data_IF_960276095293
#
_entry.id   IF_960276095293
#
_cell.length_a   1.000
_cell.length_b   1.000
_cell.length_c   1.000
_cell.angle_alpha   90.00
_cell.angle_beta   90.00
_cell.angle_gamma   90.00
#
_symmetry.space_group_name_H-M   'P 1'
#
loop_
_entity.id
_entity.type
_entity.pdbx_description
1 polymer ?
#
# COMPACT_ATOMS: atom_id res chain seq x y z
N UNK A 1 -20.23 -2.54 -3.38
CA UNK A 1 -21.26 -1.50 -2.57
C UNK A 1 -20.39 -0.77 -1.36
N UNK A 2 -21.07 0.76 -1.11
CA UNK A 2 -20.77 0.88 0.15
C UNK A 2 -21.43 0.24 1.42
N UNK A 3 -20.58 -0.14 2.59
CA UNK A 3 -21.33 -0.88 3.35
C UNK A 3 -22.84 0.11 4.13
N UNK A 4 -22.99 -0.72 4.35
CA UNK A 4 -24.66 0.52 5.52
C UNK A 4 -24.24 -0.08 6.46
N UNK A 5 -24.33 1.47 7.59
CA UNK A 5 -24.15 1.02 8.81
C UNK A 5 -24.91 -0.09 9.34
N UNK A 6 -25.83 -0.03 9.34
CA UNK A 6 -26.53 -0.89 9.78
C UNK A 6 -26.10 -2.01 9.76
N UNK A 7 -25.16 -2.53 8.88
CA UNK A 7 -24.34 -3.92 8.61
C UNK A 7 -23.29 -4.10 9.99
N UNK A 8 -23.23 -2.32 10.58
CA UNK A 8 -21.67 -2.46 11.65
C UNK A 8 -22.52 -3.17 12.95
N UNK A 9 -23.40 -2.87 12.82
CA UNK A 9 -24.52 -2.70 14.54
C UNK A 9 -23.95 -4.13 14.75
N UNK A 10 -23.30 -4.68 15.86
CA UNK A 10 -22.87 -5.74 16.59
C UNK A 10 -23.90 -5.85 17.69
N UNK A 11 -24.01 -4.83 18.53
CA UNK A 11 -25.38 -4.48 20.06
C UNK A 11 -26.08 -3.42 19.72
N UNK A 12 -27.16 -4.33 20.40
CA UNK A 12 -28.51 -3.42 20.83
C UNK A 12 -27.31 -2.24 21.57
N UNK A 13 -27.73 -0.62 21.52
CA UNK A 13 -26.95 0.47 22.22
C UNK A 13 -27.67 0.32 23.87
N UNK A 14 -27.04 0.51 24.76
CA UNK A 14 -27.16 0.82 25.76
C UNK A 14 -28.36 2.11 26.35
N UNK A 15 -29.83 1.91 26.85
CA UNK A 15 -30.39 3.26 26.80
C UNK A 15 -30.81 3.50 28.27
N UNK A 16 -31.05 4.46 28.53
CA UNK A 16 -31.50 4.64 29.61
C UNK A 16 -32.58 5.55 30.25
N UNK A 17 -33.47 5.90 31.13
CA UNK A 17 -33.96 7.88 31.29
C UNK A 17 -33.72 8.81 31.41
N UNK A 18 -33.67 10.12 31.12
CA UNK A 18 -32.81 11.15 31.86
C UNK A 18 -32.58 10.61 33.43
N UNK A 19 -33.33 10.75 34.34
CA UNK A 19 -33.47 10.88 35.86
C UNK A 19 -32.94 9.54 36.46
N UNK A 20 -32.03 8.57 35.36
CA UNK A 20 -31.77 7.62 35.87
C UNK A 20 -29.92 8.16 36.55
N UNK A 21 -29.71 7.55 37.86
CA UNK A 21 -28.49 7.82 38.73
C UNK A 21 -26.91 7.52 37.71
N UNK A 22 -25.84 8.50 37.44
CA UNK A 22 -24.83 7.63 37.60
C UNK A 22 -24.59 6.43 38.03
N UNK A 23 -24.81 6.20 39.33
CA UNK A 23 -24.51 4.84 39.69
C UNK A 23 -24.85 3.43 39.10
N UNK A 24 -26.20 3.83 38.83
CA UNK A 24 -27.20 2.53 37.85
C UNK A 24 -26.06 2.65 36.39
N UNK A 25 -25.84 3.79 35.71
CA UNK A 25 -25.42 3.99 34.26
C UNK A 25 -24.17 3.76 34.56
N UNK A 26 -23.09 3.57 35.42
CA UNK A 26 -21.64 3.13 35.15
C UNK A 26 -21.86 1.83 35.41
N UNK A 27 -22.66 1.25 36.75
CA UNK A 27 -23.04 -0.15 36.51
C UNK A 27 -23.78 -1.39 35.47
N UNK A 28 -24.57 -0.22 34.77
CA UNK A 28 -25.18 -0.87 33.14
C UNK A 28 -23.77 -1.27 32.24
N UNK A 29 -22.72 0.35 32.27
CA UNK A 29 -22.04 0.08 31.22
C UNK A 29 -20.73 -1.02 31.79
N UNK A 30 -20.36 -1.03 32.82
CA UNK A 30 -19.40 -2.16 32.83
C UNK A 30 -20.33 -3.56 33.06
N UNK A 31 -21.18 -3.73 33.39
CA UNK A 31 -22.06 -5.12 33.08
C UNK A 31 -21.73 -5.24 31.50
N UNK A 32 -22.64 -4.46 30.60
CA UNK A 32 -22.54 -5.05 29.67
C UNK A 32 -20.57 -4.20 28.57
N UNK A 33 -19.57 -4.28 29.69
CA UNK A 33 -18.55 -3.63 28.60
C UNK A 33 -18.54 -2.91 27.82
N UNK A 34 -19.61 -1.27 28.20
CA UNK A 34 -19.44 -0.31 26.70
C UNK A 34 -18.98 0.68 27.29
N UNK A 35 -18.48 1.86 26.52
CA UNK A 35 -17.92 2.88 26.50
C UNK A 35 -19.10 4.17 26.66
N UNK A 36 -20.55 3.64 26.60
CA UNK A 36 -21.37 4.64 26.05
C UNK A 36 -22.53 4.64 26.47
N UNK A 37 -23.67 5.28 27.09
CA UNK A 37 -25.08 5.39 27.48
C UNK A 37 -25.66 6.49 26.75
N UNK A 38 -26.74 5.65 25.89
CA UNK A 38 -27.79 6.71 25.34
C UNK A 38 -28.88 7.19 26.29
N UNK A 39 -29.22 8.32 25.99
CA UNK A 39 -30.51 8.68 27.17
C UNK A 39 -31.51 9.04 25.65
N UNK A 40 -32.74 8.47 26.26
CA UNK A 40 -33.75 8.60 25.70
C UNK A 40 -35.28 8.75 26.64
N UNK A 41 -36.50 9.58 26.15
CA UNK A 41 -37.08 10.05 26.82
C UNK A 41 -38.33 8.79 26.98
N UNK A 42 -39.40 8.55 27.44
CA UNK A 42 -40.37 7.52 27.67
C UNK A 42 -40.71 7.29 26.18
N UNK A 43 -41.02 8.40 25.24
CA UNK A 43 -41.64 7.64 23.74
C UNK A 43 -39.91 7.46 22.92
N UNK A 44 -38.72 7.00 23.49
CA UNK A 44 -37.78 6.73 22.84
C UNK A 44 -37.07 7.83 21.95
N UNK A 45 -37.26 9.14 22.07
CA UNK A 45 -37.02 9.86 21.46
C UNK A 45 -35.47 10.48 22.34
N UNK A 46 -34.27 10.25 21.37
CA UNK A 46 -32.98 9.96 21.90
C UNK A 46 -32.52 12.03 22.49
N UNK A 47 -32.13 11.75 23.57
CA UNK A 47 -31.90 13.28 24.19
C UNK A 47 -30.90 13.70 24.04
N UNK A 48 -29.54 12.54 24.66
CA UNK A 48 -28.50 12.76 25.06
C UNK A 48 -27.53 10.91 24.78
N UNK A 49 -26.11 11.37 25.21
CA UNK A 49 -25.40 10.80 25.53
C UNK A 49 -24.06 11.07 26.05
N UNK A 50 -23.67 9.38 27.04
CA UNK A 50 -22.68 9.36 28.03
C UNK A 50 -21.76 8.74 27.46
N UNK A 51 -20.58 8.90 27.59
CA UNK A 51 -19.29 8.13 26.97
C UNK A 51 -18.08 8.15 28.33
N UNK A 52 -16.92 7.63 28.01
CA UNK A 52 -16.34 7.27 29.73
C UNK A 52 -15.38 8.41 29.27
N UNK A 53 -15.27 9.58 28.02
CA UNK A 53 -14.84 10.75 28.14
C UNK A 53 -15.46 11.47 29.05
N UNK A 54 -16.33 11.60 28.49
CA UNK A 54 -17.23 12.31 29.49
C UNK A 54 -17.15 12.53 31.04
N UNK A 55 -16.94 11.46 31.56
CA UNK A 55 -16.90 10.49 33.03
C UNK A 55 -15.98 11.63 33.61
N UNK A 56 -14.16 11.68 32.96
CA UNK A 56 -13.25 11.97 33.72
C UNK A 56 -13.49 13.79 33.47
N UNK A 57 -14.20 14.25 32.88
CA UNK A 57 -14.42 15.79 32.70
C UNK A 57 -15.65 16.51 33.30
N UNK A 58 -16.87 15.65 33.27
CA UNK A 58 -17.69 16.10 34.09
C UNK A 58 -18.43 14.97 35.29
N UNK A 59 -17.89 14.18 35.80
CA UNK A 59 -18.61 13.67 36.67
C UNK A 59 -17.30 13.54 38.11
N UNK A 60 -16.06 12.93 37.23
CA UNK A 60 -14.92 12.97 38.33
C UNK A 60 -14.37 14.49 38.64
N UNK A 61 -13.85 14.82 37.58
CA UNK A 61 -13.32 16.39 38.18
C UNK A 61 -14.24 17.45 38.79
N UNK A 62 -15.44 17.67 38.44
CA UNK A 62 -16.29 18.25 39.31
C UNK A 62 -16.88 17.28 40.38
N UNK A 63 -16.28 15.95 40.97
CA UNK A 63 -17.02 15.33 42.20
C UNK A 63 -18.20 15.50 42.47
N UNK A 64 -18.81 15.05 40.90
CA UNK A 64 -20.35 15.19 41.32
C UNK A 64 -20.74 13.82 42.01
N UNK A 65 -21.96 13.87 43.04
CA UNK A 65 -22.19 12.32 43.50
C UNK A 65 -22.79 11.14 42.38
N UNK A 66 -22.71 9.89 42.80
CA UNK A 66 -23.18 8.94 42.03
C UNK A 66 -24.93 9.37 41.94
N UNK A 67 -25.42 9.83 42.81
CA UNK A 67 -26.76 9.47 42.84
C UNK A 67 -27.35 10.97 41.93
N UNK A 68 -26.17 11.76 41.21
CA UNK A 68 -26.81 13.05 40.27
C UNK A 68 -27.00 12.08 38.88
N UNK A 69 -28.35 12.67 38.51
CA UNK A 69 -29.41 12.27 37.29
C UNK A 69 -28.02 12.38 35.94
N UNK A 70 -28.36 11.24 34.82
CA UNK A 70 -27.72 11.71 33.74
C UNK A 70 -27.75 12.58 32.81
N UNK A 71 -29.12 13.10 32.76
CA UNK A 71 -29.26 14.62 32.26
C UNK A 71 -28.78 15.98 32.74
N UNK A 72 -27.64 15.34 33.71
CA UNK A 72 -27.17 16.40 34.09
C UNK A 72 -25.78 16.23 33.90
N UNK A 73 -25.21 15.79 33.34
CA UNK A 73 -23.76 15.18 32.12
C UNK A 73 -23.68 14.53 31.02
N UNK A 74 -24.76 14.32 30.69
CA UNK A 74 -24.81 14.14 29.06
C UNK A 74 -24.77 15.41 28.20
N UNK A 75 -24.10 14.67 27.15
CA UNK A 75 -23.83 15.25 25.79
C UNK A 75 -25.40 15.50 25.18
N UNK A 76 -25.82 16.54 24.35
CA UNK A 76 -26.74 17.18 24.18
C UNK A 76 -26.39 17.42 22.71
N UNK A 77 -27.76 17.43 21.23
CA UNK A 77 -27.70 17.78 20.35
C UNK A 77 -26.88 16.74 19.53
N UNK A 78 -27.28 15.62 19.69
CA UNK A 78 -27.02 14.63 18.76
C UNK A 78 -27.25 14.09 17.43
N UNK A 79 -25.95 14.18 16.84
CA UNK A 79 -26.17 13.81 15.65
C UNK A 79 -26.54 12.12 15.31
N UNK A 80 -27.47 11.92 14.34
CA UNK A 80 -27.87 10.86 14.20
C UNK A 80 -27.59 10.26 12.82
N UNK A 81 -27.78 9.29 12.41
CA UNK A 81 -27.53 8.72 10.86
C UNK A 81 -28.81 7.65 10.96
N UNK A 82 -28.27 7.47 9.43
CA UNK A 82 -29.64 6.63 9.43
C UNK A 82 -28.63 5.13 8.74
N UNK A 83 -29.83 4.05 8.94
CA UNK A 83 -28.92 2.50 9.17
C UNK A 83 -28.33 2.44 7.22
N UNK A 84 -29.17 2.88 6.60
CA UNK A 84 -29.02 2.78 5.14
C UNK A 84 -27.63 3.82 4.32
N UNK A 85 -27.45 4.42 5.18
CA UNK A 85 -26.39 5.17 5.11
C UNK A 85 -25.07 4.29 4.74
N UNK A 86 -23.98 4.97 4.11
CA UNK A 86 -22.73 4.48 4.26
C UNK A 86 -21.82 4.40 5.54
N UNK A 87 -21.06 3.85 5.29
CA UNK A 87 -20.00 3.88 6.35
C UNK A 87 -19.39 4.73 5.90
N UNK A 88 -18.44 5.51 5.02
CA UNK A 88 -18.24 6.84 4.54
C UNK A 88 -18.74 7.94 5.36
N UNK A 89 -19.72 7.75 5.46
CA UNK A 89 -20.91 9.06 5.50
C UNK A 89 -20.85 9.20 7.09
N UNK A 90 -20.83 7.99 7.56
CA UNK A 90 -20.75 7.88 8.67
C UNK A 90 -19.46 8.78 9.54
N UNK A 91 -18.01 8.12 9.05
CA UNK A 91 -16.64 8.49 9.10
C UNK A 91 -16.86 10.49 8.94
N UNK A 92 -17.21 10.25 7.70
CA UNK A 92 -17.65 11.79 7.45
C UNK A 92 -18.34 12.82 8.31
N UNK A 93 -19.02 12.24 9.17
CA UNK A 93 -20.09 12.89 9.55
C UNK A 93 -19.33 12.93 11.45
N UNK A 94 -18.68 12.21 11.60
CA UNK A 94 -17.79 11.75 12.86
C UNK A 94 -16.64 13.02 13.31
N UNK A 95 -16.02 13.38 11.87
CA UNK A 95 -14.78 13.50 11.67
C UNK A 95 -15.45 15.16 11.75
N UNK A 96 -16.62 15.45 10.78
CA UNK A 96 -17.32 16.65 10.57
C UNK A 96 -17.91 17.69 12.08
N UNK A 97 -18.03 16.98 12.83
CA UNK A 97 -18.79 17.04 13.90
C UNK A 97 -18.35 16.68 15.28
N UNK A 98 -16.93 16.54 15.09
CA UNK A 98 -15.62 15.94 16.29
C UNK A 98 -16.05 15.12 17.13
N UNK A 99 -17.15 14.25 16.60
CA UNK A 99 -18.07 12.75 17.47
C UNK A 99 -17.35 11.59 17.36
N UNK A 100 -17.64 10.35 17.98
CA UNK A 100 -16.84 9.50 18.16
C UNK A 100 -17.81 8.23 18.02
N UNK A 101 -19.34 8.57 18.34
CA UNK A 101 -20.33 8.04 18.25
C UNK A 101 -21.35 8.35 17.24
N UNK A 102 -22.15 7.44 16.60
CA UNK A 102 -23.50 8.28 16.11
C UNK A 102 -24.53 7.10 16.52
N UNK A 103 -25.80 7.38 16.69
CA UNK A 103 -26.74 6.54 17.04
C UNK A 103 -27.54 6.44 15.47
N UNK A 104 -27.46 5.23 15.47
CA UNK A 104 -28.24 4.71 14.31
C UNK A 104 -29.93 4.36 14.28
N UNK A 105 -30.38 5.34 12.97
CA UNK A 105 -31.52 4.90 13.09
C UNK A 105 -31.88 4.44 11.39
N UNK A 106 -33.33 3.52 12.00
CA UNK A 106 -34.13 2.86 10.57
C UNK A 106 -35.92 3.29 11.09
N UNK A 107 -36.16 4.03 9.86
CA UNK A 107 -37.28 4.56 9.73
C UNK A 107 -37.43 5.40 11.23
N UNK A 108 -36.36 6.04 11.48
CA UNK A 108 -36.98 6.95 12.46
C UNK A 108 -36.99 6.15 14.64
N UNK A 109 -36.78 5.02 14.54
CA UNK A 109 -36.54 4.31 15.39
C UNK A 109 -34.55 4.09 15.67
N UNK A 110 -34.57 4.01 16.75
CA UNK A 110 -32.89 3.61 16.76
C UNK A 110 -32.71 2.02 17.19
N UNK A 111 -31.59 1.69 16.44
CA UNK A 111 -31.38 0.43 15.60
C UNK A 111 -30.61 -0.27 16.06
N UNK A 112 -29.11 0.82 16.82
CA UNK A 112 -28.19 0.83 17.15
C UNK A 112 -26.89 2.19 17.35
N UNK A 113 -25.87 2.08 17.42
CA UNK A 113 -24.78 2.70 17.89
C UNK A 113 -23.23 2.37 17.28
N UNK A 114 -23.37 3.13 15.97
CA UNK A 114 -21.73 2.85 15.78
C UNK A 114 -20.79 4.01 16.46
N UNK A 115 -19.56 3.10 16.49
CA UNK A 115 -18.63 4.09 16.72
C UNK A 115 -17.40 4.10 15.77
N UNK A 116 -16.20 5.06 16.30
CA UNK A 116 -15.16 5.20 15.24
C UNK A 116 -14.76 3.76 15.30
N UNK A 117 -14.16 2.96 16.79
CA UNK A 117 -13.98 2.01 16.68
C UNK A 117 -14.97 0.85 15.86
N UNK A 118 -15.66 0.84 15.86
CA UNK A 118 -16.26 -0.34 14.99
C UNK A 118 -16.34 0.36 13.31
N UNK A 119 -16.25 1.33 13.21
CA UNK A 119 -15.35 1.57 11.57
C UNK A 119 -13.94 1.12 10.97
N UNK A 120 -12.94 1.59 12.09
CA UNK A 120 -12.00 1.41 11.79
C UNK A 120 -11.83 -0.65 12.27
N UNK A 121 -12.40 -1.18 12.94
CA UNK A 121 -12.56 -2.59 13.18
C UNK A 121 -12.59 -3.25 11.65
N UNK A 122 -13.80 -2.61 11.19
CA UNK A 122 -14.11 -2.41 9.86
C UNK A 122 -13.70 -2.71 8.73
N UNK A 123 -12.88 -2.24 8.70
CA UNK A 123 -11.72 -1.41 7.62
C UNK A 123 -10.66 -2.73 8.02
N UNK A 124 -10.45 -2.98 9.45
CA UNK A 124 -9.03 -4.28 9.90
C UNK A 124 -9.19 -5.96 9.19
N UNK A 125 -10.96 -5.43 9.47
CA UNK A 125 -11.70 -7.17 9.02
C UNK A 125 -11.62 -7.10 7.99
N UNK A 126 -11.77 -6.56 6.74
CA UNK A 126 -12.13 -6.56 5.17
C UNK A 126 -10.16 -7.06 4.70
N UNK A 127 -9.38 -6.04 5.60
CA UNK A 127 -8.06 -6.48 4.75
C UNK A 127 -7.71 -7.83 5.33
N UNK A 128 -8.32 -8.18 6.23
CA UNK A 128 -7.64 -9.64 6.97
C UNK A 128 -8.85 -10.51 6.31
N UNK A 129 -9.67 -10.33 5.66
CA UNK A 129 -10.77 -11.30 5.10
C UNK A 129 -9.91 -11.14 3.60
N UNK A 130 -9.58 -10.29 3.28
CA UNK A 130 -8.86 -10.39 1.55
C UNK A 130 -7.59 -10.76 1.41
N UNK A 131 -6.73 -10.28 2.35
CA UNK A 131 -5.51 -11.38 2.82
C UNK A 131 -5.96 -13.20 2.97
N UNK A 132 -6.46 -13.37 3.87
CA UNK A 132 -7.34 -15.05 3.84
C UNK A 132 -7.71 -15.82 2.85
N UNK A 133 -8.50 -14.51 1.87
CA UNK A 133 -8.72 -14.83 0.60
C UNK A 133 -7.90 -15.31 -0.48
N UNK A 134 -7.16 -14.67 -0.57
CA UNK A 134 -6.17 -14.89 -1.57
C UNK A 134 -5.01 -15.80 -1.02
N UNK A 135 -4.55 -15.90 0.31
CA UNK A 135 -4.23 -17.30 0.68
C UNK A 135 -4.71 -18.36 0.85
N UNK A 136 -6.13 -18.54 0.61
CA UNK A 136 -6.49 -19.64 0.48
C UNK A 136 -7.28 -20.17 -0.92
N UNK A 137 -7.35 -19.35 -1.94
CA UNK A 137 -7.67 -19.48 -3.24
C UNK A 137 -6.59 -20.57 -3.89
N UNK A 138 -7.66 -21.78 -4.38
CA UNK A 138 -7.23 -22.77 -4.94
C UNK A 138 -7.05 -22.69 -7.10
N UNK A 139 -7.43 -21.64 -7.67
CA UNK A 139 -7.47 -21.26 -8.38
C UNK A 139 -7.16 -19.87 -9.05
N UNK A 140 -6.08 -19.77 -10.25
CA UNK A 140 -6.10 -18.36 -10.89
C UNK A 140 -7.22 -17.67 -11.11
N UNK A 141 -9.04 -18.59 -11.46
CA UNK A 141 -10.11 -17.55 -11.53
C UNK A 141 -10.73 -16.99 -10.15
N UNK A 142 -9.82 -17.40 -9.26
CA UNK A 142 -10.03 -16.97 -7.42
C UNK A 142 -9.15 -15.76 -7.47
N UNK A 143 -8.15 -15.70 -7.63
CA UNK A 143 -7.39 -14.62 -7.57
C UNK A 143 -7.54 -13.57 -8.23
N UNK A 144 -7.97 -13.95 -9.59
CA UNK A 144 -8.77 -12.82 -10.17
C UNK A 144 -9.75 -12.09 -9.14
N UNK A 145 -10.87 -12.74 -9.17
CA UNK A 145 -11.66 -11.64 -8.05
C UNK A 145 -11.16 -11.20 -6.94
N UNK A 146 -9.86 -11.86 -6.33
CA UNK A 146 -9.41 -10.89 -5.05
C UNK A 146 -8.92 -9.79 -6.41
N UNK A 147 -7.76 -9.74 -6.88
CA UNK A 147 -7.52 -8.65 -7.45
C UNK A 147 -7.90 -7.38 -7.62
N UNK A 148 -9.49 -7.89 -8.32
CA UNK A 148 -10.91 -7.00 -8.25
C UNK A 148 -11.10 -6.47 -7.15
N UNK A 149 -10.95 -7.18 -5.75
CA UNK A 149 -11.12 -6.45 -4.78
C UNK A 149 -9.97 -5.80 -4.24
N UNK A 150 -8.65 -6.14 -4.39
CA UNK A 150 -7.35 -5.08 -4.01
C UNK A 150 -7.55 -3.67 -5.03
N UNK A 151 -8.26 -3.34 -5.95
CA UNK A 151 -9.05 -2.10 -6.83
C UNK A 151 -10.11 -1.85 -6.14
N UNK A 152 -10.74 -2.12 -5.98
CA UNK A 152 -11.63 -1.58 -5.34
C UNK A 152 -11.56 -1.06 -3.77
N UNK A 153 -10.81 -1.93 -2.96
CA UNK A 153 -10.62 -1.19 -1.63
C UNK A 153 -9.39 -0.02 -1.64
N UNK A 154 -8.22 -0.22 -3.03
CA UNK A 154 -7.35 1.32 -3.52
C UNK A 154 -8.44 2.48 -3.78
N UNK A 155 -9.27 2.34 -4.21
CA UNK A 155 -10.23 2.97 -4.76
C UNK A 155 -11.06 3.67 -3.44
N UNK A 156 -11.26 2.75 -2.45
CA UNK A 156 -11.89 3.40 -1.30
C UNK A 156 -11.28 4.10 -0.22
N UNK A 157 -10.16 3.37 -0.43
CA UNK A 157 -9.01 4.21 0.67
C UNK A 157 -8.09 5.80 0.04
N UNK A 158 -8.31 5.56 -0.53
CA UNK A 158 -7.86 7.00 -2.50
C UNK A 158 -9.39 8.22 -1.59
N UNK A 159 -10.44 8.20 -2.05
CA UNK A 159 -11.47 8.64 -1.47
C UNK A 159 -11.93 9.32 -0.04
N UNK A 160 -11.11 8.51 0.61
CA UNK A 160 -11.13 8.73 2.00
C UNK A 160 -9.65 9.76 2.43
N UNK A 161 -9.00 9.64 1.67
CA UNK A 161 -7.82 10.91 2.17
C UNK A 161 -6.53 10.28 1.90
N UNK A 162 -6.49 8.74 2.15
CA UNK A 162 -4.95 8.16 2.83
C UNK A 162 -4.04 8.40 1.85
N UNK A 163 -3.04 8.82 2.11
CA UNK A 163 -1.89 9.20 1.69
C UNK A 163 -1.31 7.94 0.86
N UNK A 164 -1.25 8.71 -0.53
CA UNK A 164 -0.55 7.81 -1.41
C UNK A 164 0.45 6.86 -1.26
N UNK A 165 1.23 7.45 -0.28
CA UNK A 165 2.48 6.20 -0.16
C UNK A 165 2.42 5.05 0.45
N UNK A 166 1.46 5.02 1.51
CA UNK A 166 0.96 4.16 2.44
C UNK A 166 0.03 3.10 1.45
N UNK A 167 -1.03 3.96 0.40
CA UNK A 167 -1.50 3.13 -0.34
C UNK A 167 -1.11 2.42 -1.47
N UNK A 168 -0.01 3.09 -2.06
CA UNK A 168 0.84 1.82 -2.48
C UNK A 168 1.88 0.95 -1.63
N UNK A 169 1.85 1.00 -1.12
CA UNK A 169 2.71 -0.21 0.22
C UNK A 169 1.92 -1.17 0.52
N UNK A 170 -0.01 -0.80 1.07
CA UNK A 170 -0.85 -1.49 0.77
C UNK A 170 -1.48 -2.37 -0.31
N UNK A 171 -1.08 -1.69 -1.29
CA UNK A 171 -1.30 -2.64 -2.40
C UNK A 171 -0.27 -3.40 -3.39
N UNK A 172 1.11 -2.90 -3.08
CA UNK A 172 1.99 -3.83 -2.98
C UNK A 172 2.47 -5.03 -2.30
N UNK A 173 1.16 -4.96 -0.90
CA UNK A 173 1.71 -5.72 0.01
C UNK A 173 0.44 -6.99 -0.13
N UNK A 174 -0.77 -6.46 -1.01
CA UNK A 174 -1.77 -7.85 -1.29
C UNK A 174 -1.08 -7.84 -2.66
N UNK A 175 -0.60 -7.22 -3.74
CA UNK A 175 -0.08 -8.14 -4.80
C UNK A 175 0.91 -8.79 -4.63
N UNK A 176 1.90 -8.85 -3.59
CA UNK A 176 2.77 -9.87 -3.38
C UNK A 176 2.41 -10.70 -2.93
N UNK A 177 0.96 -11.05 -2.61
CA UNK A 177 0.22 -12.28 -2.03
C UNK A 177 -0.72 -13.06 -2.76
N UNK A 178 -0.83 -11.89 -3.97
CA UNK A 178 -1.35 -12.69 -5.17
C UNK A 178 -0.06 -13.24 -5.97
N UNK A 179 0.76 -12.62 -5.91
CA UNK A 179 2.58 -13.28 -6.81
C UNK A 179 2.97 -14.63 -5.68
N UNK A 180 2.74 -14.86 -4.63
CA UNK A 180 2.93 -15.84 -4.18
C UNK A 180 1.96 -17.35 -4.47
N UNK A 181 0.61 -17.02 -4.31
CA UNK A 181 -0.28 -17.60 -4.03
C UNK A 181 -0.28 -18.57 -5.68
N UNK A 182 -0.13 -17.29 -7.03
CA UNK A 182 0.06 -17.81 -8.26
C UNK A 182 1.36 -18.58 -8.44
N UNK A 183 2.49 -18.48 -7.64
CA UNK A 183 3.81 -19.30 -7.32
C UNK A 183 3.60 -20.68 -6.80
N UNK A 184 2.69 -20.48 -5.57
CA UNK A 184 1.91 -21.82 -5.04
C UNK A 184 1.57 -22.99 -6.24
N UNK A 185 0.51 -22.48 -6.61
CA UNK A 185 -0.09 -23.16 -7.62
C UNK A 185 -0.06 -23.61 -8.77
N UNK A 186 0.81 -22.94 -9.54
CA UNK A 186 1.88 -23.64 -10.15
C UNK A 186 2.78 -24.66 -9.82
N UNK A 187 3.47 -24.07 -8.71
CA UNK A 187 4.35 -25.04 -8.44
C UNK A 187 3.99 -26.51 -8.42
N UNK A 188 2.70 -26.46 -7.23
CA UNK A 188 1.84 -28.21 -7.14
C UNK A 188 1.32 -28.66 -8.69
N UNK A 189 0.82 -27.85 -9.24
CA UNK A 189 0.39 -28.32 -10.69
C UNK A 189 1.10 -28.92 -11.75
N UNK A 190 2.90 -28.41 -11.63
CA UNK A 190 4.29 -28.83 -12.14
C UNK A 190 5.19 -29.71 -11.66
N UNK A 191 4.87 -29.73 -10.71
CA UNK A 191 5.61 -30.71 -9.60
C UNK A 191 6.10 -31.80 -10.16
N UNK A 192 4.73 -32.66 -10.46
CA UNK A 192 5.03 -34.24 -11.05
C UNK A 192 5.89 -34.40 -12.41
N UNK A 193 6.14 -32.90 -13.46
CA UNK A 193 6.31 -32.91 -14.87
C UNK A 193 7.82 -32.44 -14.12
N UNK A 194 8.39 -31.18 -13.52
CA UNK A 194 9.38 -31.11 -13.28
C UNK A 194 10.57 -31.46 -12.86
N UNK A 195 10.11 -32.59 -11.74
CA UNK A 195 10.72 -32.86 -10.49
C UNK A 195 11.33 -32.34 -9.54
N UNK A 196 12.21 -32.89 -8.71
CA UNK A 196 12.97 -31.68 -7.81
C UNK A 196 13.78 -30.61 -8.19
N UNK A 197 13.39 -29.66 -8.27
CA UNK A 197 14.51 -28.42 -8.57
C UNK A 197 15.11 -28.12 -7.12
N UNK A 198 16.33 -27.55 -7.50
CA UNK A 198 17.22 -26.70 -6.53
C UNK A 198 16.41 -25.54 -5.79
N UNK A 199 17.60 -25.31 -4.74
CA UNK A 199 16.57 -24.00 -3.44
C UNK A 199 16.81 -22.83 -4.86
N UNK A 200 15.91 -22.34 -4.59
CA UNK A 200 15.48 -21.07 -6.07
C UNK A 200 14.76 -19.91 -4.88
N UNK A 201 14.59 -18.71 -5.25
CA UNK A 201 13.86 -17.90 -5.55
C UNK A 201 13.10 -16.44 -6.26
N UNK A 202 11.68 -16.20 -6.24
CA UNK A 202 11.52 -15.50 -7.15
C UNK A 202 12.04 -14.22 -6.80
N UNK A 203 12.32 -13.34 -7.67
CA UNK A 203 12.69 -11.82 -7.31
C UNK A 203 11.63 -10.89 -8.37
N UNK A 204 11.29 -10.21 -6.99
CA UNK A 204 10.15 -8.96 -7.43
C UNK A 204 11.30 -7.51 -8.24
N UNK A 205 11.10 -7.32 -8.96
CA UNK A 205 11.72 -6.14 -9.86
C UNK A 205 10.85 -4.57 -10.14
N UNK A 206 11.49 -3.77 -10.34
CA UNK A 206 11.39 -2.76 -10.39
C UNK A 206 10.16 -1.91 -9.42
N UNK A 207 8.94 -1.30 -9.76
CA UNK A 207 8.25 -1.01 -8.52
C UNK A 207 7.48 -1.98 -7.71
N UNK A 208 7.64 -3.37 -8.02
CA UNK A 208 7.53 -4.24 -7.14
C UNK A 208 8.69 -4.79 -6.27
N UNK A 209 9.77 -4.91 -6.50
CA UNK A 209 10.99 -4.91 -5.98
C UNK A 209 11.11 -3.71 -4.53
N UNK A 210 10.63 -2.53 -5.26
CA UNK A 210 10.75 -1.70 -4.24
C UNK A 210 9.17 -1.03 -3.46
N UNK A 211 8.22 -2.04 -3.47
CA UNK A 211 6.90 -2.03 -2.38
C UNK A 211 6.23 -0.50 -3.40
N UNK A 212 6.51 -0.14 -4.09
CA UNK A 212 6.21 0.94 -5.08
C UNK A 212 4.99 0.70 -5.86
N UNK A 213 3.96 -0.26 -5.78
CA UNK A 213 3.32 -0.87 -7.15
C UNK A 213 1.69 0.25 -6.83
N UNK A 214 1.89 0.67 -8.16
CA UNK A 214 0.23 1.09 -7.95
C UNK A 214 -0.81 0.26 -8.60
N UNK A 215 -1.99 0.75 -8.29
CA UNK A 215 -3.57 -0.30 -9.22
C UNK A 215 -3.46 -0.62 -10.69
N UNK A 216 -2.13 -0.02 -11.59
CA UNK A 216 -1.91 -0.52 -13.01
C UNK A 216 -0.76 -0.62 -12.99
N UNK A 217 -0.35 -2.02 -13.02
CA UNK A 217 1.08 -2.13 -12.90
C UNK A 217 1.07 -3.52 -13.46
N UNK A 218 2.50 -3.26 -14.65
CA UNK A 218 3.03 -4.75 -15.50
C UNK A 218 4.09 -5.70 -14.72
N UNK A 219 4.12 -6.66 -14.97
CA UNK A 219 4.82 -7.69 -14.15
C UNK A 219 6.61 -6.99 -14.82
N UNK A 220 7.88 -7.47 -13.38
CA UNK A 220 8.79 -6.77 -13.59
C UNK A 220 9.38 -8.25 -12.97
N UNK A 221 10.08 -9.54 -13.01
CA UNK A 221 10.09 -10.30 -12.11
C UNK A 221 11.50 -11.04 -12.39
N UNK A 222 12.08 -12.08 -12.23
CA UNK A 222 13.53 -12.73 -12.13
C UNK A 222 13.22 -13.96 -11.22
N UNK A 223 14.07 -14.98 -11.28
CA UNK A 223 14.61 -16.29 -11.07
C UNK A 223 16.05 -15.94 -10.54
N UNK A 224 16.16 -16.36 -9.26
CA UNK A 224 17.63 -16.72 -8.73
C UNK A 224 17.68 -18.60 -8.37
N UNK A 225 18.70 -19.39 -8.73
CA UNK A 225 18.46 -20.65 -8.19
C UNK A 225 19.80 -21.02 -8.14
N UNK A 226 19.67 -22.38 -6.94
CA UNK A 226 21.39 -22.71 -7.13
C UNK A 226 21.52 -23.75 -8.10
N UNK A 227 22.91 -24.38 -8.15
CA UNK A 227 23.25 -25.40 -9.02
C UNK A 227 23.46 -24.91 -10.68
N UNK A 228 23.24 -26.22 -11.07
CA UNK A 228 24.15 -25.94 -12.65
C UNK A 228 22.75 -25.63 -13.42
N UNK A 229 23.51 -24.10 -13.81
CA UNK A 229 22.25 -23.05 -14.46
C UNK A 229 21.58 -24.08 -15.94
N UNK A 230 22.81 -24.29 -16.82
CA UNK A 230 22.14 -25.73 -18.27
C UNK A 230 21.39 -26.55 -18.03
N UNK A 231 20.98 -27.27 -16.50
CA UNK A 231 20.65 -28.45 -16.22
C UNK A 231 19.19 -27.89 -15.56
N UNK A 232 19.05 -26.79 -14.96
CA UNK A 232 17.72 -26.34 -14.28
C UNK A 232 17.01 -25.88 -15.13
N UNK A 233 17.48 -24.70 -16.31
CA UNK A 233 16.96 -23.63 -16.92
C UNK A 233 15.73 -24.00 -17.87
N UNK A 234 15.37 -25.48 -18.07
CA UNK A 234 14.39 -25.67 -19.04
C UNK A 234 13.61 -25.77 -18.31
N UNK A 235 13.61 -26.17 -17.20
CA UNK A 235 12.81 -26.52 -15.95
C UNK A 235 12.00 -25.21 -15.20
N UNK A 236 13.18 -24.83 -14.68
CA UNK A 236 12.56 -22.76 -14.43
C UNK A 236 11.63 -22.02 -15.26
N UNK A 237 12.43 -22.20 -16.64
CA UNK A 237 11.18 -21.47 -18.00
C UNK A 237 9.83 -21.94 -17.94
N UNK A 238 9.77 -23.29 -18.05
CA UNK A 238 8.38 -23.40 -18.09
C UNK A 238 7.63 -23.62 -16.32
N UNK A 239 8.25 -23.28 -15.12
CA UNK A 239 7.66 -22.73 -13.82
C UNK A 239 7.42 -21.58 -14.13
N UNK A 240 8.22 -20.68 -14.66
CA UNK A 240 8.25 -19.48 -14.63
C UNK A 240 7.44 -18.74 -16.01
N UNK A 241 6.73 -19.51 -17.31
CA UNK A 241 6.19 -19.22 -18.25
C UNK A 241 4.49 -19.38 -17.56
N UNK A 242 4.26 -20.56 -16.62
CA UNK A 242 3.31 -20.81 -15.72
C UNK A 242 3.09 -20.10 -14.92
N UNK A 243 3.37 -19.31 -14.75
CA UNK A 243 3.22 -18.23 -13.26
C UNK A 243 3.34 -16.78 -14.01
N UNK A 244 4.14 -16.46 -15.09
CA UNK A 244 4.19 -15.06 -15.50
C UNK A 244 2.43 -15.45 -16.22
N UNK A 245 2.15 -16.53 -17.24
CA UNK A 245 0.60 -16.32 -17.54
C UNK A 245 -0.42 -16.46 -16.81
N UNK A 246 0.00 -16.94 -15.64
CA UNK A 246 -0.88 -17.40 -14.14
C UNK A 246 -1.35 -15.59 -13.65
N UNK A 247 0.08 -15.09 -13.75
CA UNK A 247 -0.25 -13.44 -13.20
C UNK A 247 -1.09 -12.66 -14.14
N UNK A 248 -0.48 -12.66 -15.59
CA UNK A 248 -1.44 -12.13 -16.70
C UNK A 248 -3.10 -12.39 -16.82
N UNK A 249 -3.36 -13.92 -16.44
CA UNK A 249 -4.90 -13.54 -16.14
C UNK A 249 -5.37 -13.09 -15.25
N UNK A 250 -4.69 -13.33 -13.74
CA UNK A 250 -4.62 -12.60 -12.32
C UNK A 250 -5.35 -11.10 -13.10
N UNK A 251 -4.55 -10.12 -13.64
CA UNK A 251 -4.41 -9.05 -13.91
C UNK A 251 -2.90 -7.93 -14.02
N UNK A 252 -2.25 -8.91 -13.71
CA UNK A 252 -0.50 -8.08 -14.11
C UNK A 252 -0.49 -8.29 -15.55
N UNK A 253 -0.21 -7.17 -16.74
CA UNK A 253 -0.22 -7.64 -17.85
C UNK A 253 1.28 -8.16 -18.21
N UNK A 254 1.69 -8.49 -19.07
CA UNK A 254 2.98 -9.03 -19.20
C UNK A 254 3.82 -7.60 -19.63
N UNK A 255 5.25 -7.96 -19.05
CA UNK A 255 5.97 -6.50 -19.62
C UNK A 255 6.20 -6.70 -20.65
N UNK A 256 6.26 -5.54 -21.44
CA UNK A 256 6.45 -4.85 -22.65
C UNK A 256 8.25 -5.09 -22.90
N UNK A 257 9.01 -4.76 -21.85
CA UNK A 257 10.66 -5.04 -22.24
C UNK A 257 11.09 -6.41 -22.00
N UNK A 258 9.97 -7.31 -21.78
CA UNK A 258 10.37 -8.66 -21.44
C UNK A 258 11.37 -9.10 -20.14
N UNK A 259 11.25 -8.11 -19.30
CA UNK A 259 11.42 -7.99 -17.49
C UNK A 259 10.95 -9.09 -17.17
N UNK A 260 10.64 -10.64 -17.36
CA UNK A 260 10.03 -11.50 -16.57
C UNK A 260 10.91 -12.98 -16.88
N UNK A 261 10.73 -13.41 -15.98
CA UNK A 261 11.59 -14.85 -15.32
C UNK A 261 11.41 -16.02 -16.57
N UNK A 262 10.47 -16.05 -17.06
CA UNK A 262 9.78 -16.79 -18.50
C UNK A 262 10.89 -16.45 -19.29
N UNK A 263 11.84 -15.55 -19.25
CA UNK A 263 13.08 -14.86 -20.77
C UNK A 263 14.41 -15.34 -19.96
N UNK A 264 14.83 -15.90 -20.71
CA UNK A 264 16.38 -16.80 -20.33
C UNK A 264 17.42 -15.34 -19.76
N UNK A 265 17.31 -14.44 -19.96
CA UNK A 265 17.97 -13.20 -19.56
C UNK A 265 17.55 -13.18 -17.72
N UNK A 266 16.65 -13.68 -17.53
CA UNK A 266 15.79 -13.32 -16.07
C UNK A 266 15.58 -14.55 -15.17
N UNK A 267 16.17 -15.74 -15.89
CA UNK A 267 16.36 -16.65 -15.20
C UNK A 267 17.79 -17.46 -15.09
N UNK A 268 18.71 -17.32 -14.00
CA UNK A 268 19.74 -17.85 -13.72
C UNK A 268 20.13 -18.18 -12.65
N UNK A 269 21.16 -18.98 -12.75
CA UNK A 269 21.53 -19.90 -11.42
C UNK A 269 22.36 -18.51 -10.54
N UNK A 270 22.92 -18.50 -9.37
CA UNK A 270 23.83 -17.39 -8.35
C UNK A 270 25.11 -17.10 -9.18
N UNK A 271 25.35 -18.21 -10.14
CA UNK A 271 26.57 -17.90 -10.65
C UNK A 271 26.80 -17.01 -11.60
N UNK A 272 25.44 -17.54 -12.82
CA UNK A 272 24.95 -16.73 -14.24
C UNK A 272 24.86 -15.45 -13.13
N UNK A 273 24.30 -15.20 -12.58
CA UNK A 273 24.12 -13.88 -12.27
C UNK A 273 24.90 -13.15 -11.87
N UNK A 274 26.07 -13.47 -11.07
CA UNK A 274 27.19 -12.86 -10.58
C UNK A 274 28.23 -12.25 -11.79
N UNK A 275 28.55 -13.64 -13.05
CA UNK A 275 28.84 -12.99 -13.63
C UNK A 275 28.33 -12.00 -14.76
N UNK A 276 26.53 -12.42 -14.58
CA UNK A 276 25.98 -11.32 -15.84
C UNK A 276 26.12 -9.43 -15.30
N UNK A 277 26.04 -9.62 -13.99
CA UNK A 277 26.17 -8.58 -13.02
C UNK A 277 27.60 -7.85 -13.59
N UNK A 278 28.83 -8.79 -12.95
CA UNK A 278 30.11 -8.49 -13.55
C UNK A 278 30.27 -7.33 -14.73
N UNK A 279 30.14 -8.54 -16.21
CA UNK A 279 29.65 -7.65 -17.35
C UNK A 279 29.03 -6.39 -17.30
N UNK A 280 27.86 -5.97 -16.68
CA UNK A 280 27.33 -4.75 -16.35
C UNK A 280 28.61 -3.36 -16.00
N UNK A 281 29.19 -4.26 -15.04
CA UNK A 281 30.27 -3.02 -14.23
C UNK A 281 31.57 -2.92 -15.35
N UNK A 282 31.70 -4.01 -15.55
CA UNK A 282 32.86 -3.95 -16.97
C UNK A 282 32.91 -2.92 -18.21
N UNK A 283 31.45 -3.41 -18.66
CA UNK A 283 31.06 -2.74 -20.00
C UNK A 283 29.85 -2.55 -20.08
N UNK A 284 29.61 -0.73 -19.21
CA UNK A 284 28.25 -0.33 -18.47
C UNK A 284 27.42 0.51 -20.11
N UNK A 285 27.61 -0.72 -21.12
CA UNK A 285 26.45 -0.18 -22.56
C UNK A 285 24.92 0.56 -22.07
N UNK A 286 24.28 1.10 -22.72
CA UNK A 286 23.19 1.43 -22.62
C UNK A 286 21.81 0.56 -22.18
N UNK A 287 21.93 -0.69 -22.71
CA UNK A 287 21.09 -2.01 -22.69
C UNK A 287 21.68 -2.15 -20.94
N UNK A 288 22.79 -2.59 -20.57
CA UNK A 288 23.28 -3.05 -19.46
C UNK A 288 22.80 -2.07 -18.60
N UNK A 289 23.16 -0.60 -18.56
CA UNK A 289 22.27 0.19 -17.93
C UNK A 289 20.64 0.30 -17.35
N UNK A 290 20.23 -0.05 -18.77
CA UNK A 290 18.26 -0.09 -18.58
C UNK A 290 18.50 -1.23 -17.80
N UNK A 291 19.03 -2.24 -18.11
CA UNK A 291 19.08 -3.45 -16.97
C UNK A 291 19.16 -3.51 -15.74
N UNK A 292 20.67 -2.99 -15.14
CA UNK A 292 20.54 -2.98 -14.29
C UNK A 292 19.74 -1.65 -13.12
N UNK A 293 19.63 -0.51 -13.79
CA UNK A 293 17.77 0.42 -13.50
C UNK A 293 17.27 -0.06 -13.09
N UNK A 294 16.79 -1.24 -13.60
CA UNK A 294 15.49 -2.05 -13.02
C UNK A 294 16.06 -3.44 -11.83
N UNK A 295 16.96 -4.17 -12.29
CA UNK A 295 17.55 -5.11 -11.50
C UNK A 295 17.71 -4.61 -10.02
N UNK A 296 18.37 -3.70 -9.87
CA UNK A 296 19.79 -3.14 -8.50
C UNK A 296 17.73 -3.08 -7.36
N UNK A 297 16.50 -2.69 -7.88
CA UNK A 297 15.50 -3.03 -6.92
C UNK A 297 15.16 -3.74 -6.29
N UNK A 298 15.36 -5.30 -7.07
CA UNK A 298 15.32 -6.56 -6.53
C UNK A 298 14.96 -6.69 -5.18
N UNK A 299 13.87 -7.71 -5.09
CA UNK A 299 13.71 -8.23 -3.65
C UNK A 299 13.33 -9.53 -3.49
N UNK A 300 13.68 -10.66 -2.99
CA UNK A 300 13.20 -11.58 -2.74
C UNK A 300 11.62 -11.95 -2.31
N UNK A 301 10.83 -12.85 -3.43
CA UNK A 301 9.36 -12.66 -3.06
C UNK A 301 8.78 -13.88 -2.38
N UNK A 302 9.07 -15.27 -2.88
CA UNK A 302 8.84 -16.27 -2.97
C UNK A 302 10.12 -17.38 -2.91
N UNK A 303 9.75 -18.36 -2.30
CA UNK A 303 11.38 -19.33 -1.99
C UNK A 303 12.01 -18.82 -1.51
N UNK A 304 13.38 -19.47 -1.46
CA UNK A 304 14.42 -18.81 -0.21
C UNK A 304 15.23 -17.85 -0.51
N UNK A 305 14.11 -16.77 -0.04
CA UNK A 305 15.12 -15.32 0.16
C UNK A 305 16.31 -15.10 0.51
N UNK A 306 16.65 -16.05 1.35
CA UNK A 306 18.67 -15.97 1.52
C UNK A 306 19.00 -15.46 0.28
N UNK A 307 19.02 -16.36 -0.82
CA UNK A 307 19.21 -16.09 -2.18
C UNK A 307 19.72 -14.67 -2.87
N UNK A 308 18.14 -13.71 -2.60
CA UNK A 308 18.65 -12.85 -2.79
C UNK A 308 19.26 -11.66 -2.10
N UNK A 309 19.47 -11.83 -1.02
CA UNK A 309 19.69 -11.17 0.16
C UNK A 309 21.46 -11.37 -0.39
N UNK A 310 21.78 -12.62 -0.27
CA UNK A 310 23.25 -12.69 -1.07
C UNK A 310 23.97 -12.26 -2.18
N UNK A 311 23.16 -13.13 -2.84
CA UNK A 311 23.42 -11.78 -4.73
C UNK A 311 23.63 -10.02 -4.42
N UNK A 312 22.26 -9.34 -3.44
CA UNK A 312 22.66 -8.24 -3.14
C UNK A 312 23.97 -7.62 -2.28
N UNK A 313 24.15 -8.13 -1.60
CA UNK A 313 25.43 -8.27 -0.26
C UNK A 313 26.44 -8.57 -1.42
N UNK A 314 26.96 -9.47 -2.36
CA UNK A 314 27.64 -9.82 -3.44
C UNK A 314 27.71 -8.30 -4.40
N UNK A 315 26.58 -7.95 -4.97
CA UNK A 315 26.48 -6.85 -5.96
C UNK A 315 27.54 -5.02 -5.22
N UNK A 316 26.39 -5.14 -3.79
CA UNK A 316 27.22 -3.77 -3.33
C UNK A 316 28.74 -3.82 -2.75
N UNK A 317 29.29 -4.87 -2.37
CA UNK A 317 30.36 -5.46 -2.22
C UNK A 317 32.01 -5.45 -3.65
N UNK A 318 30.95 -5.64 -5.04
CA UNK A 318 31.23 -5.52 -6.01
C UNK A 318 30.90 -4.01 -6.58
N UNK A 319 30.20 -3.37 -6.61
CA UNK A 319 29.80 -2.10 -7.05
C UNK A 319 30.81 -0.98 -6.69
N UNK A 320 31.46 -0.59 -5.23
CA UNK A 320 32.16 0.29 -4.62
C UNK A 320 33.62 0.43 -5.64
N UNK A 321 33.87 -0.60 -6.29
CA UNK A 321 35.16 -0.93 -7.15
C UNK A 321 34.84 -0.34 -8.68
N UNK A 322 33.88 0.16 -8.66
CA UNK A 322 33.24 -0.25 -10.47
C UNK A 322 32.83 1.83 -10.65
N UNK A 323 33.46 2.62 -10.17
CA UNK A 323 33.01 4.48 -10.03
C UNK A 323 32.60 4.77 -11.79
N UNK A 324 33.49 4.03 -12.60
CA UNK A 324 32.95 4.28 -13.72
C UNK A 324 31.21 4.01 -13.94
N UNK A 325 31.27 2.72 -13.92
CA UNK A 325 29.59 2.27 -13.61
C UNK A 325 28.99 3.27 -13.07
N UNK A 326 28.76 3.32 -11.83
CA UNK A 326 28.28 4.17 -11.17
C UNK A 326 28.17 5.63 -11.86
N UNK A 327 28.92 6.23 -12.26
CA UNK A 327 29.17 7.66 -13.06
C UNK A 327 28.07 7.55 -14.34
N UNK A 328 28.38 6.30 -15.13
CA UNK A 328 27.27 5.89 -16.54
C UNK A 328 25.98 5.81 -15.74
N UNK A 329 25.54 4.73 -14.83
CA UNK A 329 24.07 4.76 -14.66
C UNK A 329 23.70 6.27 -13.87
N UNK A 330 23.96 7.02 -13.41
CA UNK A 330 23.90 7.97 -13.11
C UNK A 330 23.20 9.01 -14.55
N UNK A 331 24.35 9.33 -15.25
CA UNK A 331 24.30 9.94 -16.49
C UNK A 331 23.44 9.76 -17.64
N UNK A 332 22.80 8.07 -17.39
CA UNK A 332 21.99 7.50 -18.07
C UNK A 332 20.51 8.19 -17.72
N UNK A 333 20.25 8.09 -16.31
CA UNK A 333 19.23 8.09 -15.89
C UNK A 333 18.85 9.76 -15.79
N UNK A 334 19.99 10.47 -15.69
CA UNK A 334 19.51 11.75 -16.17
C UNK A 334 19.19 12.38 -16.88
N UNK A 335 19.94 12.14 -17.82
CA UNK A 335 19.55 12.34 -19.51
C UNK A 335 18.52 11.69 -19.75
N UNK A 336 17.81 10.89 -19.80
CA UNK A 336 16.28 9.76 -20.09
C UNK A 336 15.39 11.24 -19.67
N UNK A 337 15.35 11.30 -18.00
CA UNK A 337 15.26 12.50 -17.03
C UNK A 337 14.93 13.80 -17.61
N UNK A 338 15.79 14.22 -18.18
CA UNK A 338 16.06 15.48 -18.55
C UNK A 338 15.27 15.63 -20.16
N UNK A 339 15.70 14.81 -20.54
CA UNK A 339 14.98 14.48 -21.80
C UNK A 339 13.54 14.67 -22.35
N UNK A 340 12.79 13.72 -21.01
CA UNK A 340 11.58 14.35 -20.76
C UNK A 340 10.56 14.86 -20.21
N UNK A 341 11.35 15.62 -19.64
CA UNK A 341 11.39 17.13 -18.47
C UNK A 341 11.52 18.26 -19.95
N UNK A 342 12.47 18.25 -20.77
CA UNK A 342 12.30 19.34 -21.71
C UNK A 342 11.03 19.40 -22.83
N UNK A 343 10.86 18.13 -23.17
CA UNK A 343 9.75 17.91 -24.51
C UNK A 343 8.17 17.98 -23.70
N UNK A 344 7.86 17.91 -22.15
CA UNK A 344 7.08 18.51 -22.32
C UNK A 344 6.85 19.58 -21.38
N UNK A 345 5.55 21.03 -22.14
CA UNK A 345 5.78 22.42 -21.28
C UNK A 345 5.40 21.98 -19.84
N UNK A 346 4.62 21.29 -19.62
CA UNK A 346 3.50 20.90 -18.26
C UNK A 346 4.45 20.64 -17.38
N UNK A 347 5.28 19.74 -17.81
CA UNK A 347 6.59 19.09 -16.72
C UNK A 347 7.47 20.44 -16.90
N UNK A 348 7.78 21.10 -17.30
CA UNK A 348 8.95 22.42 -17.20
C UNK A 348 7.79 23.14 -16.37
N UNK A 349 6.24 23.48 -16.17
CA UNK A 349 5.40 24.29 -15.61
C UNK A 349 5.05 23.80 -14.02
N UNK A 350 5.53 22.28 -13.95
CA UNK A 350 5.31 21.65 -12.97
C UNK A 350 6.52 21.88 -11.77
N UNK A 351 7.68 22.09 -12.76
CA UNK A 351 8.92 21.81 -11.78
C UNK A 351 9.21 23.01 -11.21
N UNK A 352 8.73 23.82 -12.38
CA UNK A 352 8.47 25.56 -11.70
C UNK A 352 7.53 25.97 -10.94
N UNK A 353 6.35 25.18 -10.77
CA UNK A 353 5.28 25.56 -9.47
C UNK A 353 5.99 25.14 -8.45
N UNK A 354 6.78 23.75 -8.31
CA UNK A 354 7.29 22.94 -7.06
C UNK A 354 8.42 24.19 -6.31
N UNK A 355 8.86 25.31 -7.52
CA UNK A 355 9.95 26.02 -7.03
C UNK A 355 8.56 26.96 -6.16
N UNK A 356 7.43 27.36 -6.15
CA UNK A 356 6.91 28.39 -5.92
C UNK A 356 5.60 28.64 -5.22
N UNK A 357 5.02 27.22 -5.10
CA UNK A 357 3.93 27.24 -4.25
C UNK A 357 3.26 26.11 -4.47
N UNK A 358 2.46 25.11 -3.95
CA UNK A 358 2.04 23.75 -4.22
C UNK A 358 0.43 24.12 -4.72
N UNK A 359 0.22 25.39 -5.16
CA UNK A 359 -1.53 25.36 -5.29
C UNK A 359 -1.90 25.29 -7.08
N UNK A 360 -1.03 24.77 -8.10
CA UNK A 360 -0.87 25.04 -9.59
C UNK A 360 -1.60 23.17 -10.23
N UNK A 361 -1.23 22.48 -8.98
CA UNK A 361 -1.49 20.64 -9.68
C UNK A 361 -2.75 20.66 -9.85
N UNK A 362 -3.70 20.77 -8.74
CA UNK A 362 -5.27 20.63 -9.43
C UNK A 362 -6.03 20.91 -10.79
N UNK A 363 -5.00 21.41 -11.31
CA UNK A 363 -5.65 21.87 -13.10
C UNK A 363 -5.12 20.96 -14.24
N UNK A 364 -4.12 20.69 -13.98
CA UNK A 364 -3.29 19.69 -14.81
C UNK A 364 -4.03 18.30 -14.72
N UNK A 365 -4.82 18.05 -16.09
CA UNK A 365 -5.62 17.12 -16.49
C UNK A 365 -4.63 15.37 -16.29
N UNK A 366 -4.98 14.46 -15.85
CA UNK A 366 -3.78 12.94 -15.29
C UNK A 366 -3.34 12.81 -17.20
N UNK A 367 -3.90 13.10 -18.41
CA UNK A 367 -4.31 12.86 -19.36
C UNK A 367 -3.02 13.32 -19.82
N UNK A 368 -2.35 14.12 -19.74
CA UNK A 368 -1.29 15.22 -20.17
C UNK A 368 0.63 14.54 -19.93
N UNK A 369 0.27 14.36 -18.78
CA UNK A 369 1.51 14.00 -17.64
C UNK A 369 1.55 12.26 -17.85
N UNK A 370 3.02 11.35 -18.24
CA UNK A 370 3.53 10.55 -18.07
C UNK A 370 3.68 10.66 -16.68
N UNK A 371 3.06 10.13 -15.67
CA UNK A 371 3.37 10.40 -13.96
C UNK A 371 4.34 9.67 -13.64
N UNK A 372 4.64 8.39 -14.44
CA UNK A 372 5.34 7.37 -14.43
C UNK A 372 6.94 7.67 -14.80
N UNK A 373 7.22 7.86 -15.48
CA UNK A 373 8.32 7.86 -16.61
C UNK A 373 9.00 9.64 -16.43
N UNK A 374 7.66 10.46 -16.62
CA UNK A 374 8.37 12.03 -16.08
C UNK A 374 8.51 12.47 -15.08
N UNK A 375 8.04 11.76 -14.16
CA UNK A 375 7.65 12.60 -12.74
C UNK A 375 7.90 11.53 -11.80
N UNK A 376 8.22 10.24 -11.38
CA UNK A 376 8.28 9.19 -10.15
C UNK A 376 9.59 8.58 -10.76
N UNK A 377 9.98 8.50 -11.53
CA UNK A 377 11.31 8.00 -12.59
C UNK A 377 12.27 8.57 -11.65
N UNK A 378 12.26 9.83 -11.80
CA UNK A 378 13.55 10.70 -11.96
C UNK A 378 14.17 10.94 -10.29
N UNK A 379 13.36 10.94 -9.00
CA UNK A 379 13.16 10.98 -7.93
C UNK A 379 13.87 9.22 -7.24
N UNK A 380 13.30 8.15 -8.07
CA UNK A 380 13.85 7.38 -8.23
C UNK A 380 15.03 6.70 -8.30
N UNK A 381 15.30 7.31 -9.55
CA UNK A 381 17.09 7.22 -10.22
C UNK A 381 17.46 7.55 -9.54
N UNK A 382 17.54 8.94 -9.14
CA UNK A 382 19.02 9.29 -8.32
C UNK A 382 18.60 9.03 -6.61
N UNK A 383 17.29 8.52 -5.66
CA UNK A 383 17.85 7.89 -4.67
C UNK A 383 18.32 6.89 -4.83
N UNK A 384 18.21 5.57 -5.83
CA UNK A 384 18.70 4.04 -6.09
C UNK A 384 20.18 4.72 -6.30
N UNK A 385 20.42 5.87 -7.21
CA UNK A 385 21.88 5.63 -7.76
C UNK A 385 23.04 6.17 -6.07
N UNK A 386 22.42 7.20 -5.44
CA UNK A 386 23.23 7.85 -4.15
C UNK A 386 23.14 6.64 -3.01
N UNK A 387 22.13 5.72 -3.27
CA UNK A 387 21.86 4.54 -2.08
C UNK A 387 23.04 3.34 -2.62
N UNK A 388 23.39 3.35 -3.41
CA UNK A 388 24.60 2.09 -4.34
C UNK A 388 26.11 2.20 -3.62
N UNK A 389 26.56 3.76 -3.82
CA UNK A 389 27.74 3.97 -3.46
C UNK A 389 28.16 3.89 -1.90
N UNK A 390 27.16 4.24 -0.98
CA UNK A 390 27.31 3.89 0.51
C UNK A 390 26.51 1.93 0.87
N UNK A 391 26.26 1.65 -0.07
CA UNK A 391 25.73 0.11 0.51
C UNK A 391 24.65 0.43 1.37
N UNK A 392 23.73 1.28 0.97
CA UNK A 392 22.38 1.19 1.16
C UNK A 392 21.44 0.12 0.87
N UNK A 393 21.19 -1.02 1.85
CA UNK A 393 20.01 -2.17 1.50
C UNK A 393 18.48 -1.53 0.89
N UNK A 394 18.28 -1.06 1.02
CA UNK A 394 17.15 -0.26 0.99
C UNK A 394 16.33 -0.79 -0.31
N UNK A 395 15.62 -1.09 -0.63
CA UNK A 395 14.88 -0.82 -2.57
C UNK A 395 13.92 0.20 -2.17
N UNK A 396 13.23 0.48 -1.10
CA UNK A 396 12.06 1.51 -1.47
C UNK A 396 12.49 3.00 -0.97
N UNK A 397 12.28 3.78 -2.16
CA UNK A 397 12.60 5.19 -2.75
C UNK A 397 12.40 5.87 -1.37
N UNK A 398 11.73 5.86 -0.88
CA UNK A 398 10.98 6.72 0.68
C UNK A 398 12.51 6.21 1.85
N UNK A 399 12.51 4.96 2.14
CA UNK A 399 13.49 4.34 2.66
C UNK A 399 15.14 4.57 2.31
N UNK A 400 15.11 5.13 1.24
CA UNK A 400 16.68 4.94 0.41
C UNK A 400 16.66 6.60 0.68
N UNK A 401 15.96 7.16 0.83
CA UNK A 401 16.10 9.18 1.05
C UNK A 401 16.43 8.87 2.42
N UNK A 402 15.65 8.48 3.62
CA UNK A 402 16.32 8.45 4.68
C UNK A 402 17.45 7.94 5.21
N UNK A 403 17.89 6.45 5.09
CA UNK A 403 19.30 6.32 4.70
C UNK A 403 20.07 6.89 4.35
N UNK A 404 20.16 7.34 3.32
CA UNK A 404 21.20 8.77 3.05
C UNK A 404 21.07 9.69 3.84
N UNK A 405 20.06 10.45 4.58
CA UNK A 405 20.19 11.48 5.14
C UNK A 405 20.51 10.78 6.58
N UNK A 406 20.83 10.03 7.51
CA UNK A 406 20.93 9.16 8.15
C UNK A 406 22.27 8.58 8.47
N UNK A 407 23.16 8.73 6.99
CA UNK A 407 24.52 8.74 6.56
C UNK A 407 24.82 9.67 6.54
N UNK A 408 24.13 10.66 6.39
CA UNK A 408 25.13 12.26 6.08
C UNK A 408 25.26 12.26 4.60
N UNK A 409 24.92 11.73 3.74
CA UNK A 409 25.31 11.78 2.33
C UNK A 409 24.05 12.58 1.79
N UNK A 410 23.21 13.15 2.53
CA UNK A 410 21.89 14.13 1.76
C UNK A 410 21.77 14.98 3.11
N UNK A 411 21.53 16.29 2.99
CA UNK A 411 20.91 16.71 4.04
C UNK A 411 19.61 16.39 4.87
N UNK A 412 18.91 16.61 5.71
CA UNK A 412 17.24 16.80 6.05
C UNK A 412 16.42 17.21 5.39
N UNK A 413 16.52 18.97 5.14
CA UNK A 413 15.66 19.35 4.09
C UNK A 413 16.04 18.93 2.79
N UNK A 414 17.18 18.24 2.07
CA UNK A 414 16.81 17.63 0.73
C UNK A 414 16.08 16.37 0.59
N UNK A 415 16.70 15.35 1.88
CA UNK A 415 15.40 14.47 1.95
C UNK A 415 14.02 14.33 2.02
N UNK A 416 13.55 15.61 2.66
CA UNK A 416 12.14 15.68 3.27
C UNK A 416 11.90 16.48 2.04
N UNK A 417 12.48 17.18 1.56
CA UNK A 417 12.06 17.90 -0.01
C UNK A 417 11.54 16.87 -0.74
N UNK A 418 12.39 15.73 -1.17
CA UNK A 418 12.43 14.71 -2.22
C UNK A 418 11.30 14.10 -1.71
N UNK A 419 11.16 13.84 -0.69
CA UNK A 419 10.08 13.08 -0.39
C UNK A 419 8.76 12.96 -0.30
N UNK A 420 8.61 14.33 -0.12
CA UNK A 420 7.26 15.00 -0.32
C UNK A 420 7.00 15.13 -1.86
N UNK A 421 7.96 15.65 -2.68
CA UNK A 421 7.50 15.74 -4.22
C UNK A 421 6.93 14.55 -4.57
N UNK A 422 8.13 12.97 -4.03
CA UNK A 422 7.72 11.97 -4.49
C UNK A 422 5.92 11.60 -4.31
N UNK A 423 5.84 11.84 -2.84
CA UNK A 423 4.65 11.81 -2.18
C UNK A 423 3.46 12.15 -3.49
N UNK A 424 3.95 13.74 -3.90
CA UNK A 424 2.78 14.57 -4.47
C UNK A 424 2.67 13.82 -6.06
N UNK A 425 3.69 12.92 -6.35
CA UNK A 425 3.64 12.46 -7.58
C UNK A 425 2.43 11.19 -7.64
N UNK A 426 3.25 10.22 -6.43
CA UNK A 426 2.70 8.83 -6.42
C UNK A 426 1.27 9.35 -6.16
N UNK A 427 0.56 10.29 -5.42
CA UNK A 427 -0.86 10.77 -5.49
C UNK A 427 -1.65 11.27 -6.70
N UNK A 428 -1.08 12.18 -7.55
CA UNK A 428 -1.47 12.17 -8.74
C UNK A 428 -1.43 10.93 -9.53
N UNK A 429 -0.29 10.17 -9.84
CA UNK A 429 -0.42 8.70 -10.49
C UNK A 429 -0.84 7.92 -9.92
N UNK A 430 -1.71 7.56 -8.87
CA UNK A 430 -2.56 6.72 -7.95
C UNK A 430 -4.13 7.22 -8.84
N UNK A 431 -4.71 8.86 -8.22
CA UNK A 431 -5.48 9.35 -9.19
C UNK A 431 -5.55 8.89 -10.39
N UNK A 432 -4.95 9.09 -11.17
CA UNK A 432 -4.77 9.48 -12.51
C UNK A 432 -5.03 7.59 -13.03
N UNK A 433 -4.66 6.48 -12.61
CA UNK A 433 -4.87 5.48 -13.14
C UNK A 433 -6.63 5.14 -12.30
N UNK A 434 -6.77 4.91 -11.21
CA UNK A 434 -8.40 5.07 -10.92
C UNK A 434 -9.07 5.47 -11.19
N UNK A 435 -8.53 6.89 -12.23
CA UNK A 435 -10.04 7.69 -13.28
C UNK A 435 -10.16 6.84 -14.35
N UNK A 436 -8.77 5.93 -14.85
CA UNK A 436 -8.99 5.30 -16.21
C UNK A 436 -9.26 4.10 -16.12
N UNK A 437 -9.24 3.14 -14.84
CA UNK A 437 -9.80 1.75 -14.80
C UNK A 437 -11.28 2.14 -14.45
N UNK A 438 -11.78 3.24 -14.34
CA UNK A 438 -13.72 3.42 -14.31
C UNK A 438 -13.91 3.49 -16.16
N UNK A 439 -13.10 3.58 -17.40
CA UNK A 439 -13.53 3.82 -18.40
C UNK A 439 -13.45 2.11 -19.03
#
# INVERSE_FOLDING_TARGET
MDIRVGELIRKSPLVCLPKTSLQQVFQAMDREMTGSMLVADETGAIQGILTRYDLINRVILPQLPLSTPIEAVMSRGIKTIDADSGALEAMLMMARHKVRHLPVLQHGFLVGLVSERDLFNFQKSSLRILSSSIEQSESIPDLKLCAGEVLRLARRLMAQGVAATALARLVSHLNDGLTRRVISICEQRLSAELGPLPTWCWLALGSEGREEQTVATDQDNAIVFEGDGPRYREAFKQLAAAINHGLAEVGFPLCKGGVMAMNDKWCRSVEEWREHVSEWFKFPRPEALLDANIFFDFRGLSGEVRLADELRSWIFLQVAGHKLFIRSLAGDAMRDSVARLTRNPVAISVARAMRKQGYLMEWLAPSVLDTKRGATAPVVYFARELALAPGVAATATDQRLKALCANGAMSESESHMMRDAFNVLQKYRLKAQLAYALR
#
